data_IF_484243014942
#
_entry.id   IF_484243014942
#
_cell.length_a   1.000
_cell.length_b   1.000
_cell.length_c   1.000
_cell.angle_alpha   90.00
_cell.angle_beta   90.00
_cell.angle_gamma   90.00
#
_symmetry.space_group_name_H-M   'P 1'
#
loop_
_entity.id
_entity.type
_entity.pdbx_description
1 polymer ?
#
# COMPACT_ATOMS: atom_id res chain seq x y z
N UNK A 1 -8.96 -26.53 -19.62
CA UNK A 1 -7.80 -27.16 -18.57
C UNK A 1 -8.40 -27.37 -16.60
N UNK A 2 -9.40 -28.06 -15.67
CA UNK A 2 -9.83 -27.89 -14.95
C UNK A 2 -8.62 -26.85 -14.22
N UNK A 3 -9.34 -26.16 -13.58
CA UNK A 3 -8.77 -25.29 -12.61
C UNK A 3 -9.57 -26.71 -10.93
N UNK A 4 -8.41 -27.19 -10.44
CA UNK A 4 -8.97 -27.95 -9.59
C UNK A 4 -9.23 -26.90 -8.43
N UNK A 5 -10.64 -27.96 -8.50
CA UNK A 5 -12.25 -27.19 -7.61
C UNK A 5 -11.15 -27.02 -6.02
N UNK A 6 -11.70 -25.94 -5.37
CA UNK A 6 -11.70 -25.72 -4.00
C UNK A 6 -10.81 -26.55 -2.94
N UNK A 7 -11.39 -27.83 -2.85
CA UNK A 7 -10.77 -29.04 -2.37
C UNK A 7 -9.08 -29.71 -2.58
N UNK A 8 -8.76 -29.73 -3.90
CA UNK A 8 -7.56 -29.92 -4.24
C UNK A 8 -6.30 -29.30 -3.71
N UNK A 9 -6.81 -27.53 -3.64
CA UNK A 9 -6.06 -26.55 -3.07
C UNK A 9 -5.68 -26.58 -1.95
N UNK A 10 -6.66 -27.34 -1.05
CA UNK A 10 -6.68 -27.39 0.83
C UNK A 10 -6.31 -28.35 0.94
N UNK A 11 -6.37 -29.55 0.09
CA UNK A 11 -5.01 -31.07 0.35
C UNK A 11 -3.78 -30.47 0.26
N UNK A 12 -3.62 -29.89 -1.01
CA UNK A 12 -1.33 -29.17 -0.88
C UNK A 12 -1.41 -28.34 0.05
N UNK A 13 -2.37 -27.67 0.33
CA UNK A 13 -1.68 -26.57 1.62
C UNK A 13 -1.59 -27.60 2.53
N UNK A 14 -2.84 -28.26 2.85
CA UNK A 14 -2.39 -28.89 4.05
C UNK A 14 -1.05 -30.21 4.05
N UNK A 15 -0.90 -30.51 3.05
CA UNK A 15 0.70 -31.34 2.97
C UNK A 15 1.73 -30.28 3.01
N UNK A 16 1.63 -28.95 2.39
CA UNK A 16 2.58 -28.10 2.66
C UNK A 16 2.97 -27.41 4.30
N UNK A 17 1.60 -27.30 4.80
CA UNK A 17 1.60 -27.20 6.17
C UNK A 17 2.21 -28.63 7.19
N UNK A 18 2.06 -29.73 6.81
CA UNK A 18 2.91 -30.80 7.66
C UNK A 18 3.69 -31.13 7.19
N UNK A 19 4.75 -30.68 5.94
CA UNK A 19 5.99 -30.76 5.77
C UNK A 19 6.87 -29.71 6.34
N UNK A 20 6.44 -28.35 5.97
CA UNK A 20 6.98 -27.18 6.49
C UNK A 20 6.38 -27.11 8.05
N UNK A 21 5.56 -27.50 8.52
CA UNK A 21 5.09 -27.50 10.01
C UNK A 21 3.74 -26.11 9.98
N UNK A 22 2.75 -25.46 10.71
CA UNK A 22 1.79 -24.74 10.95
C UNK A 22 2.56 -23.19 11.44
N UNK A 23 4.32 -23.10 12.49
CA UNK A 23 4.83 -21.75 12.29
C UNK A 23 5.92 -21.80 11.34
N UNK A 24 6.21 -22.51 10.57
CA UNK A 24 7.46 -22.02 9.41
C UNK A 24 6.44 -21.24 8.06
N UNK A 25 5.52 -21.78 7.74
CA UNK A 25 4.95 -20.93 7.11
C UNK A 25 4.69 -19.09 7.19
N UNK A 26 3.72 -18.86 8.34
CA UNK A 26 3.62 -17.81 9.00
C UNK A 26 5.13 -16.78 8.97
N UNK A 27 6.16 -17.76 9.41
CA UNK A 27 7.19 -17.06 9.83
C UNK A 27 8.46 -16.49 8.51
N UNK A 28 8.13 -16.92 7.35
CA UNK A 28 8.26 -16.95 6.36
C UNK A 28 7.62 -15.57 5.17
N UNK A 29 6.42 -16.05 5.48
CA UNK A 29 5.46 -15.03 5.23
C UNK A 29 5.76 -13.17 5.75
N UNK A 30 5.66 -13.04 7.15
CA UNK A 30 6.32 -12.26 7.57
C UNK A 30 7.51 -11.78 7.61
N UNK A 31 8.67 -12.49 7.75
CA UNK A 31 9.97 -11.90 7.45
C UNK A 31 10.41 -11.34 5.57
N UNK A 32 9.01 -12.18 4.65
CA UNK A 32 9.30 -11.87 3.44
C UNK A 32 8.20 -10.52 3.35
N UNK A 33 7.23 -10.23 4.00
CA UNK A 33 6.40 -9.35 4.06
C UNK A 33 6.95 -7.81 4.61
N UNK A 34 7.83 -8.00 5.17
CA UNK A 34 8.54 -6.82 6.17
C UNK A 34 9.41 -6.31 4.92
N UNK A 35 10.19 -7.45 4.47
CA UNK A 35 10.90 -6.95 3.44
C UNK A 35 10.18 -6.21 2.24
N UNK A 36 9.39 -6.95 1.80
CA UNK A 36 8.18 -6.00 0.57
C UNK A 36 7.49 -4.73 1.23
N UNK A 37 7.08 -4.88 2.74
CA UNK A 37 6.69 -3.06 3.12
C UNK A 37 8.12 -2.41 2.93
N UNK A 38 8.96 -3.02 3.79
CA UNK A 38 10.27 -1.57 3.70
C UNK A 38 10.52 -1.01 1.85
N UNK A 39 10.83 -1.94 0.95
CA UNK A 39 10.58 -1.65 -0.54
C UNK A 39 9.61 -0.56 -1.01
N UNK A 40 8.44 -1.33 -0.33
CA UNK A 40 7.43 -0.39 -0.75
C UNK A 40 7.23 0.92 0.17
N UNK A 41 7.27 1.36 1.16
CA UNK A 41 8.22 2.27 1.86
C UNK A 41 9.14 3.05 1.14
N UNK A 42 10.39 2.76 0.99
CA UNK A 42 11.64 2.95 0.31
C UNK A 42 11.22 3.71 -0.91
N UNK A 43 10.67 2.81 -1.78
CA UNK A 43 10.35 3.35 -3.25
C UNK A 43 9.03 4.62 -2.95
N UNK A 44 7.91 4.75 -1.94
CA UNK A 44 6.65 5.81 -1.51
C UNK A 44 8.09 7.01 -1.09
N UNK A 45 9.20 6.56 -0.11
CA UNK A 45 9.65 7.72 0.13
C UNK A 45 10.82 8.61 -1.10
N UNK A 46 10.87 7.78 -1.74
CA UNK A 46 11.79 8.21 -2.85
C UNK A 46 11.10 9.01 -3.71
N UNK A 47 10.02 8.62 -4.06
CA UNK A 47 8.70 9.92 -4.27
C UNK A 47 7.59 11.12 -3.61
N UNK A 48 8.62 11.42 -2.38
CA UNK A 48 7.57 11.85 -0.99
C UNK A 48 8.89 12.92 -0.32
N UNK A 49 9.47 13.81 -1.15
CA UNK A 49 10.01 14.58 -0.28
C UNK A 49 9.14 15.77 -0.35
N UNK A 50 7.66 15.97 0.39
CA UNK A 50 6.82 17.34 0.98
C UNK A 50 6.34 16.57 1.95
N UNK A 51 6.18 16.91 3.16
CA UNK A 51 4.75 16.58 4.02
C UNK A 51 3.34 17.01 3.67
N UNK A 52 2.65 16.22 3.52
CA UNK A 52 0.98 17.09 3.21
C UNK A 52 0.25 17.58 4.09
N UNK A 53 0.84 18.57 4.64
CA UNK A 53 -0.06 19.50 5.84
C UNK A 53 -0.66 20.52 4.62
N UNK A 54 -1.87 20.96 5.06
CA UNK A 54 -2.42 21.76 3.98
C UNK A 54 -4.00 21.68 3.34
N UNK A 55 -4.77 22.91 3.55
CA UNK A 55 -5.77 22.67 2.48
C UNK A 55 -5.66 21.62 1.02
N UNK A 56 -6.84 20.97 0.86
CA UNK A 56 -6.59 19.91 -0.59
C UNK A 56 -7.17 21.30 -1.85
N UNK A 57 -6.11 21.31 -2.06
CA UNK A 57 -6.12 22.54 -3.64
C UNK A 57 -7.36 22.00 -4.36
N UNK A 58 -7.71 20.71 -4.33
CA UNK A 58 -9.22 20.69 -5.41
C UNK A 58 -10.63 21.08 -4.72
N UNK A 59 -10.85 20.89 -3.05
CA UNK A 59 -11.66 21.03 -2.20
C UNK A 59 -11.93 21.91 -1.11
N UNK A 60 -10.81 22.78 -0.56
CA UNK A 60 -10.33 23.58 0.45
C UNK A 60 -10.66 22.67 1.95
N UNK A 61 -10.66 21.46 2.01
CA UNK A 61 -10.45 20.53 3.23
C UNK A 61 -9.72 20.42 3.50
N UNK A 62 -9.45 20.39 5.02
CA UNK A 62 -8.00 20.50 5.52
C UNK A 62 -7.89 18.55 6.00
N UNK A 63 -6.99 18.06 5.07
CA UNK A 63 -6.29 16.78 5.28
C UNK A 63 -5.78 16.34 6.06
N UNK A 64 -6.03 15.70 7.30
CA UNK A 64 -5.19 14.35 8.36
C UNK A 64 -3.87 13.69 7.25
N UNK A 65 -2.95 14.25 7.98
CA UNK A 65 -1.84 13.29 7.62
C UNK A 65 -1.96 11.93 7.14
N UNK A 66 -2.42 11.01 8.13
CA UNK A 66 -2.94 9.72 7.91
C UNK A 66 -4.17 9.10 7.67
N UNK A 67 -4.51 10.02 6.65
CA UNK A 67 -5.49 9.49 5.43
C UNK A 67 -5.21 9.53 3.91
N UNK A 68 -5.42 7.86 3.87
CA UNK A 68 -5.46 7.80 2.34
C UNK A 68 -5.92 8.55 1.41
N UNK A 69 -7.31 9.17 1.83
CA UNK A 69 -8.00 9.62 1.08
C UNK A 69 -9.05 11.07 1.97
N UNK A 70 -8.98 11.48 0.55
CA UNK A 70 -9.49 13.18 1.11
C UNK A 70 -10.40 12.82 1.19
N UNK A 71 -11.63 12.70 2.71
CA UNK A 71 -12.99 12.65 2.92
C UNK A 71 -13.98 13.73 2.09
N UNK A 72 -13.09 15.22 1.20
CA UNK A 72 -14.17 16.00 0.58
C UNK A 72 -14.82 15.79 -0.66
N UNK A 73 -13.51 15.34 -1.83
CA UNK A 73 -13.72 14.76 -2.80
C UNK A 73 -13.42 13.01 -3.24
N UNK A 74 -12.63 11.86 -2.72
CA UNK A 74 -12.36 10.91 -2.92
C UNK A 74 -10.84 10.60 -3.32
N UNK A 75 -10.40 11.71 -3.73
CA UNK A 75 -8.60 11.92 -4.45
C UNK A 75 -8.05 11.24 -3.32
N UNK A 76 -7.03 10.21 -3.62
CA UNK A 76 -5.93 9.85 -2.81
C UNK A 76 -5.21 11.20 -2.27
N UNK A 77 -4.54 10.91 -1.09
CA UNK A 77 -3.43 11.83 -0.64
C UNK A 77 -2.20 11.54 -1.50
N UNK A 78 -1.88 10.57 -1.95
CA UNK A 78 -0.89 10.65 -3.12
C UNK A 78 -1.26 11.91 -4.44
N UNK A 79 -2.17 11.88 -4.80
CA UNK A 79 -2.79 12.41 -6.14
C UNK A 79 -2.90 13.62 -5.88
N UNK A 80 -3.41 14.05 -4.73
CA UNK A 80 -3.27 15.50 -4.26
C UNK A 80 -2.14 16.30 -3.77
N UNK A 81 -0.93 15.34 -3.19
CA UNK A 81 0.53 15.63 -3.21
C UNK A 81 0.93 16.40 -4.88
N UNK A 82 1.04 15.12 -5.74
CA UNK A 82 1.24 15.28 -6.81
C UNK A 82 0.88 16.74 -7.91
N UNK A 83 -0.36 16.99 -7.42
CA UNK A 83 -1.19 18.07 -8.27
C UNK A 83 -0.68 19.68 -7.26
N UNK A 84 -0.39 19.60 -6.23
CA UNK A 84 0.06 20.59 -5.25
C UNK A 84 1.70 20.73 -6.14
N UNK A 85 2.32 19.80 -5.97
CA UNK A 85 3.82 19.73 -6.70
C UNK A 85 3.96 20.41 -7.74
N UNK A 86 2.55 20.00 -8.95
CA UNK A 86 2.56 20.70 -10.56
C UNK A 86 2.15 22.54 -10.42
N UNK A 87 1.66 22.09 -9.24
CA UNK A 87 1.21 24.23 -9.30
C UNK A 87 1.99 24.73 -8.68
N UNK A 88 2.84 24.35 -8.14
CA UNK A 88 4.18 24.91 -7.67
C UNK A 88 5.11 25.21 -8.32
N UNK A 89 5.40 24.31 -8.97
CA UNK A 89 6.28 24.00 -10.04
C UNK A 89 5.81 24.59 -11.47
N UNK A 90 4.77 24.93 -11.41
CA UNK A 90 4.47 25.97 -12.38
C UNK A 90 4.01 27.87 -12.19
N UNK A 91 4.70 28.22 -10.99
CA UNK A 91 4.54 29.02 -10.39
C UNK A 91 5.64 29.74 -9.79
N UNK A 92 6.94 28.71 -10.28
CA UNK A 92 8.24 29.41 -9.85
C UNK A 92 8.81 29.81 -11.16
#
# INVERSE_FOLDING_TARGET
MSLPGGPELFIILFVILLVFGASRLPKLARSMGQAGKEFKTGMREGFKDQPVEGPCPFCGIAVAEESKFCPGCGKSAEDIVAEKNRKEASSA
#
